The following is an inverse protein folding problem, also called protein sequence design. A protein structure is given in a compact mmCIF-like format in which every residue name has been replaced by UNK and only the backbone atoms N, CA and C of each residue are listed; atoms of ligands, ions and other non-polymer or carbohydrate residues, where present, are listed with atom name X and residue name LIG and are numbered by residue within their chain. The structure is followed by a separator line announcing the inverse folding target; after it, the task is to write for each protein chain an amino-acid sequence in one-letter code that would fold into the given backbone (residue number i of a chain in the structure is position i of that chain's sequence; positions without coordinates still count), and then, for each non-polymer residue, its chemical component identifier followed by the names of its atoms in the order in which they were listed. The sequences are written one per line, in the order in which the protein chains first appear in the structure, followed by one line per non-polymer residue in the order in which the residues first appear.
data_IF_727260440257
#
_entry.id   IF_727260440257
#
_cell.length_a   1.000
_cell.length_b   1.000
_cell.length_c   1.000
_cell.angle_alpha   90.00
_cell.angle_beta   90.00
_cell.angle_gamma   90.00
#
_symmetry.space_group_name_H-M   'P 1'
#
loop_
_entity.id
_entity.type
_entity.pdbx_description
1 polymer ?
#
# COMPACT_ATOMS: atom_id res chain seq x y z
N UNK A 1 3.83 -14.80 -20.00
CA UNK A 1 2.93 -13.19 -19.49
C UNK A 1 4.57 -12.88 -18.22
N UNK A 2 4.95 -11.70 -18.69
CA UNK A 2 5.86 -10.77 -17.98
C UNK A 2 5.31 -10.09 -16.78
N UNK A 3 5.63 -10.10 -15.74
CA UNK A 3 5.50 -9.39 -14.56
C UNK A 3 5.17 -8.26 -14.94
N UNK A 4 3.78 -7.72 -14.73
CA UNK A 4 3.11 -5.99 -14.91
C UNK A 4 4.82 -5.13 -13.83
N UNK A 5 4.81 -4.14 -14.44
CA UNK A 5 5.10 -3.01 -13.60
C UNK A 5 4.80 -1.61 -13.11
N UNK A 6 3.75 -1.77 -13.62
CA UNK A 6 2.16 -0.49 -13.24
C UNK A 6 1.34 -1.39 -12.61
N UNK A 7 0.49 -0.65 -12.33
CA UNK A 7 -1.08 -0.87 -11.94
C UNK A 7 -2.19 -0.23 -13.07
N UNK A 8 -1.66 0.30 -14.11
CA UNK A 8 -2.10 0.38 -15.49
C UNK A 8 -1.83 -0.94 -16.00
N UNK A 9 -0.40 -1.17 -16.17
CA UNK A 9 -0.41 -2.69 -16.99
C UNK A 9 -1.09 -3.53 -16.38
N UNK A 10 -0.94 -4.08 -14.69
CA UNK A 10 -1.63 -4.72 -14.38
C UNK A 10 -3.16 -4.94 -14.71
N UNK A 11 -3.96 -3.76 -14.52
CA UNK A 11 -5.09 -3.77 -15.03
C UNK A 11 -5.12 -4.06 -16.45
N UNK A 12 -4.84 -3.71 -17.70
CA UNK A 12 -4.90 -4.50 -18.66
C UNK A 12 -4.72 -5.64 -19.07
N UNK A 13 -3.99 -6.42 -18.29
CA UNK A 13 -3.39 -7.71 -18.53
C UNK A 13 -4.51 -8.90 -17.90
N UNK A 14 -5.54 -8.35 -16.88
CA UNK A 14 -6.17 -8.96 -15.88
C UNK A 14 -7.01 -9.83 -16.30
N UNK A 15 -7.46 -9.10 -17.69
CA UNK A 15 -8.67 -10.39 -18.48
C UNK A 15 -8.31 -10.82 -19.14
N UNK A 16 -7.04 -10.77 -19.82
CA UNK A 16 -6.40 -12.71 -20.29
C UNK A 16 -6.04 -13.03 -19.42
N UNK A 17 -5.42 -12.74 -18.46
CA UNK A 17 -4.80 -13.78 -17.05
C UNK A 17 -5.65 -14.16 -16.39
N UNK A 18 -6.93 -13.72 -16.13
CA UNK A 18 -8.35 -14.54 -15.76
C UNK A 18 -8.98 -15.36 -16.51
N UNK A 19 -9.03 -15.03 -18.18
CA UNK A 19 -9.21 -16.26 -18.82
C UNK A 19 -8.30 -17.87 -18.87
N UNK A 20 -7.42 -17.02 -18.76
CA UNK A 20 -6.05 -18.42 -19.08
C UNK A 20 -6.60 -19.17 -17.72
N UNK A 21 -6.20 -18.42 -16.13
CA UNK A 21 -5.93 -19.40 -15.33
C UNK A 21 -7.09 -19.45 -14.27
N UNK A 22 -8.22 -18.93 -14.57
CA UNK A 22 -9.07 -18.49 -13.38
C UNK A 22 -9.20 -18.00 -11.83
N UNK A 23 -8.13 -17.64 -11.73
CA UNK A 23 -7.03 -16.51 -11.06
C UNK A 23 -7.09 -14.93 -11.41
N UNK A 24 -7.47 -13.95 -10.41
CA UNK A 24 -7.27 -12.96 -10.45
C UNK A 24 -5.37 -12.94 -10.56
N UNK A 25 -5.24 -11.17 -11.08
CA UNK A 25 -3.66 -11.23 -11.35
C UNK A 25 -3.32 -10.28 -10.23
N UNK A 26 -4.21 -9.19 -9.92
CA UNK A 26 -3.51 -8.55 -8.56
C UNK A 26 -5.23 -8.06 -7.78
N UNK A 27 -4.93 -7.57 -6.73
CA UNK A 27 -6.26 -6.90 -6.31
C UNK A 27 -5.92 -5.15 -5.89
N UNK A 28 -6.96 -4.66 -6.23
CA UNK A 28 -6.35 -2.65 -5.95
C UNK A 28 -6.14 -2.87 -4.63
N UNK A 29 -5.29 -1.74 -4.22
CA UNK A 29 -5.03 -1.06 -3.10
C UNK A 29 -6.37 -0.49 -2.61
N UNK A 30 -5.94 0.27 -1.23
CA UNK A 30 -7.45 1.12 -0.72
C UNK A 30 -7.04 2.44 -1.67
N UNK A 31 -8.17 2.74 -1.91
CA UNK A 31 -8.19 4.20 -2.98
C UNK A 31 -7.54 5.41 -2.49
N UNK A 32 -7.37 5.38 -1.16
CA UNK A 32 -6.80 6.94 -0.77
C UNK A 32 -5.24 6.35 -0.98
N UNK A 33 -4.57 5.14 -0.98
CA UNK A 33 -3.29 4.81 -1.62
C UNK A 33 -3.65 5.24 -3.46
N UNK A 34 -4.04 4.75 -4.04
CA UNK A 34 -4.58 4.87 -5.36
C UNK A 34 -4.39 6.31 -6.04
N UNK A 35 -4.87 7.24 -5.08
CA UNK A 35 -5.35 8.45 -5.98
C UNK A 35 -3.50 9.04 -5.54
N UNK A 36 -2.62 8.73 -4.61
CA UNK A 36 -1.17 9.45 -4.46
C UNK A 36 -0.44 8.53 -5.45
N UNK A 37 -1.04 7.56 -5.50
CA UNK A 37 0.03 6.78 -6.93
C UNK A 37 -0.27 7.73 -8.17
N UNK A 38 -0.95 7.66 -8.69
CA UNK A 38 -2.01 8.18 -9.70
C UNK A 38 -1.67 9.80 -9.76
N UNK A 39 -1.23 10.23 -8.45
CA UNK A 39 -0.72 11.78 -8.46
C UNK A 39 -2.16 12.54 -8.48
N UNK A 40 -2.70 12.63 -8.22
CA UNK A 40 -4.27 13.33 -7.27
C UNK A 40 -4.36 13.45 -6.16
N UNK A 41 -4.46 14.59 -5.57
CA UNK A 41 -3.68 15.60 -4.30
C UNK A 41 -5.73 15.36 -3.71
N UNK A 42 -5.22 14.38 -2.58
CA UNK A 42 -6.83 14.27 -2.09
C UNK A 42 -6.59 15.72 -1.16
N UNK A 43 -5.92 16.18 -0.89
CA UNK A 43 -6.15 17.80 -0.24
C UNK A 43 -5.46 19.10 -1.29
N UNK A 44 -6.02 20.55 -1.01
CA UNK A 44 -5.52 21.20 -1.35
C UNK A 44 -4.07 21.46 -0.51
N UNK A 45 -3.42 22.70 -1.85
CA UNK A 45 -1.98 22.22 -1.16
C UNK A 45 -1.80 23.19 -0.07
N UNK A 46 -2.54 24.08 0.95
CA UNK A 46 -2.68 24.45 1.97
C UNK A 46 -3.55 23.26 3.20
N UNK A 47 -3.63 22.21 2.30
CA UNK A 47 -5.00 21.10 3.49
C UNK A 47 -5.91 21.49 3.94
N UNK A 48 -6.57 22.94 3.48
CA UNK A 48 -7.83 23.19 3.93
C UNK A 48 -9.07 22.76 3.58
N UNK A 49 -8.82 21.93 2.26
CA UNK A 49 -10.03 21.44 1.33
C UNK A 49 -9.98 20.54 1.11
N UNK A 50 -11.01 19.40 0.33
CA UNK A 50 -10.69 18.32 -0.40
C UNK A 50 -10.59 18.62 -1.76
N UNK A 51 -9.99 17.96 -2.56
CA UNK A 51 -9.11 18.26 -4.15
C UNK A 51 -9.76 17.22 -4.90
N UNK A 52 -9.43 15.59 -4.46
CA UNK A 52 -9.66 14.78 -5.47
C UNK A 52 -11.12 14.30 -6.49
N UNK A 53 -11.79 15.24 -5.97
CA UNK A 53 -13.50 15.01 -6.75
C UNK A 53 -12.95 15.69 -7.91
N UNK A 54 -12.06 15.24 -8.89
CA UNK A 54 -12.13 15.74 -10.23
C UNK A 54 -12.42 14.88 -11.36
N UNK A 55 -12.19 15.36 -12.90
CA UNK A 55 -12.89 14.38 -13.75
C UNK A 55 -11.36 13.36 -13.89
N UNK A 56 -10.24 13.94 -13.52
CA UNK A 56 -8.94 12.52 -13.65
C UNK A 56 -9.41 11.38 -12.59
N UNK A 57 -10.19 11.62 -11.27
CA UNK A 57 -10.75 10.99 -10.27
C UNK A 57 -11.81 9.67 -11.06
N UNK A 58 -12.49 10.95 -11.49
CA UNK A 58 -13.84 9.91 -12.08
C UNK A 58 -13.89 8.85 -13.29
N UNK A 59 -12.68 9.28 -13.88
CA UNK A 59 -11.69 8.40 -15.17
C UNK A 59 -11.36 7.04 -14.50
N UNK A 60 -10.73 7.71 -13.80
CA UNK A 60 -9.99 6.68 -12.81
C UNK A 60 -11.07 5.48 -12.42
N UNK A 61 -12.22 6.25 -11.39
CA UNK A 61 -13.02 4.72 -10.93
C UNK A 61 -14.07 4.42 -12.24
N UNK A 62 -14.00 5.22 -13.04
CA UNK A 62 -14.58 3.97 -14.09
C UNK A 62 -13.94 3.17 -15.08
N UNK A 63 -12.66 2.98 -14.69
CA UNK A 63 -11.77 1.92 -15.49
C UNK A 63 -11.58 1.09 -14.41
N UNK A 64 -11.54 1.13 -13.29
CA UNK A 64 -11.59 0.33 -12.38
C UNK A 64 -12.98 -0.44 -12.07
N UNK A 65 -13.83 0.27 -12.32
CA UNK A 65 -15.22 -0.40 -12.06
C UNK A 65 -15.84 -1.17 -13.64
N UNK A 66 -14.95 -1.08 -14.95
CA UNK A 66 -15.15 -1.75 -15.82
C UNK A 66 -13.91 -3.17 -15.92
N UNK A 67 -13.62 -3.02 -15.23
CA UNK A 67 -12.76 -4.69 -15.05
C UNK A 67 -13.24 -5.24 -14.26
N UNK A 68 -13.75 -4.76 -13.16
CA UNK A 68 -14.32 -5.33 -11.72
C UNK A 68 -15.94 -5.57 -11.91
N UNK A 69 -16.74 -5.06 -13.27
CA UNK A 69 -17.55 -5.68 -13.38
C UNK A 69 -18.19 -6.83 -14.67
N UNK A 70 -16.52 -6.83 -15.09
CA UNK A 70 -16.14 -7.92 -16.12
C UNK A 70 -15.78 -9.36 -15.48
N UNK A 71 -15.77 -8.99 -13.69
CA UNK A 71 -15.11 -9.96 -12.95
C UNK A 71 -13.70 -10.52 -12.95
N UNK A 72 -12.92 -9.57 -13.69
CA UNK A 72 -11.39 -9.93 -13.40
C UNK A 72 -10.53 -9.02 -12.58
N UNK A 73 -11.08 -8.04 -11.38
CA UNK A 73 -10.73 -7.77 -10.71
C UNK A 73 -11.22 -8.40 -9.68
N UNK A 74 -11.17 -8.40 -8.01
CA UNK A 74 -12.38 -9.27 -7.13
C UNK A 74 -12.77 -8.13 -6.47
N UNK A 75 -14.18 -8.45 -6.70
CA UNK A 75 -15.78 -7.33 -5.74
C UNK A 75 -15.01 -7.15 -4.34
N UNK A 76 -15.36 -8.46 -3.93
CA UNK A 76 -14.88 -8.37 -2.34
C UNK A 76 -13.73 -8.09 -2.25
N UNK A 77 -13.91 -7.91 -0.36
CA UNK A 77 -12.86 -7.80 0.31
C UNK A 77 -11.57 -7.07 -0.16
N UNK A 78 -11.85 -6.05 -1.02
CA UNK A 78 -11.35 -4.46 -1.77
C UNK A 78 -10.92 -4.09 -0.39
N UNK A 79 -9.45 -3.24 -0.35
CA UNK A 79 -8.88 -2.70 0.74
C UNK A 79 -7.79 -3.89 1.90
N UNK A 80 -8.22 -5.20 2.27
CA UNK A 80 -8.00 -6.10 3.15
C UNK A 80 -6.78 -6.75 2.75
N UNK A 81 -5.83 -6.36 3.50
CA UNK A 81 -4.49 -7.31 3.28
C UNK A 81 -4.63 -8.08 3.58
N UNK A 82 -4.95 -8.44 4.48
CA UNK A 82 -5.22 -9.92 4.92
C UNK A 82 -6.49 -11.33 3.88
N UNK A 83 -7.48 -10.41 3.58
CA UNK A 83 -8.15 -11.12 2.55
C UNK A 83 -7.35 -11.27 1.04
N UNK A 84 -6.39 -10.35 0.78
CA UNK A 84 -5.92 -10.33 -0.48
C UNK A 84 -4.17 -11.72 -0.32
N UNK A 85 -3.93 -11.62 1.14
CA UNK A 85 -3.09 -12.71 0.93
C UNK A 85 -4.14 -14.13 1.10
N UNK A 86 -4.62 -14.26 1.76
CA UNK A 86 -5.71 -15.12 1.77
C UNK A 86 -6.06 -16.00 0.48
N UNK A 87 -6.01 -15.12 -0.73
CA UNK A 87 -6.49 -15.56 -2.52
C UNK A 87 -5.05 -15.51 -2.69
N UNK A 88 -3.71 -14.80 -2.23
CA UNK A 88 -2.45 -15.43 -2.57
C UNK A 88 -2.41 -16.71 -2.39
N UNK A 89 -2.56 -16.73 -0.98
CA UNK A 89 -2.21 -18.28 -0.27
C UNK A 89 -3.02 -19.39 -0.93
N UNK A 90 -4.23 -19.33 -1.43
CA UNK A 90 -4.89 -20.08 -2.05
C UNK A 90 -4.88 -20.92 -3.31
N UNK A 91 -4.28 -19.74 -4.27
CA UNK A 91 -3.85 -19.41 -5.70
C UNK A 91 -4.94 -19.47 -6.53
N UNK A 92 -5.56 -17.90 -5.89
CA UNK A 92 -6.26 -17.15 -6.39
C UNK A 92 -6.10 -15.79 -6.95
N UNK A 93 -5.03 -15.50 -6.60
CA UNK A 93 -4.78 -14.14 -6.78
C UNK A 93 -3.15 -14.25 -6.76
N UNK A 94 -2.89 -13.71 -8.03
CA UNK A 94 -1.21 -13.95 -8.66
C UNK A 94 -0.29 -13.17 -8.01
N UNK A 95 -0.69 -11.87 -7.39
CA UNK A 95 0.49 -10.51 -7.12
C UNK A 95 -0.34 -10.08 -5.97
N UNK A 96 0.57 -10.15 -5.04
CA UNK A 96 0.18 -9.64 -3.56
C UNK A 96 0.86 -8.70 -3.40
N UNK A 97 0.61 -7.41 -2.92
CA UNK A 97 1.93 -6.44 -2.28
C UNK A 97 1.80 -6.60 -0.95
N UNK A 98 3.01 -6.87 -0.40
CA UNK A 98 3.75 -7.45 0.85
C UNK A 98 4.94 -6.91 1.36
N UNK A 99 5.38 -7.19 2.71
CA UNK A 99 6.46 -7.23 2.98
C UNK A 99 7.30 -8.20 2.63
N UNK A 100 8.64 -8.91 2.98
CA UNK A 100 9.64 -9.72 3.15
C UNK A 100 8.85 -10.37 4.30
N UNK A 101 8.61 -9.61 5.79
CA UNK A 101 8.18 -10.70 6.87
C UNK A 101 6.75 -11.53 6.40
N UNK A 102 6.17 -11.44 5.33
CA UNK A 102 5.49 -12.23 4.84
C UNK A 102 5.60 -13.78 4.31
N UNK A 103 6.77 -13.69 3.96
CA UNK A 103 6.96 -14.89 3.27
C UNK A 103 7.37 -16.31 4.64
N UNK A 104 7.51 -15.71 5.67
CA UNK A 104 7.58 -16.37 6.74
C UNK A 104 5.61 -17.13 6.48
N UNK A 105 4.61 -16.41 6.65
CA UNK A 105 3.75 -16.55 7.01
C UNK A 105 2.70 -17.37 5.40
N UNK A 106 3.75 -17.27 4.64
CA UNK A 106 3.29 -18.00 3.27
C UNK A 106 3.92 -19.42 3.30
N UNK A 107 5.30 -19.09 3.78
CA UNK A 107 5.68 -20.57 3.80
C UNK A 107 5.42 -21.60 4.71
N UNK A 108 4.52 -21.28 6.03
CA UNK A 108 3.99 -22.01 7.01
C UNK A 108 2.51 -22.35 6.85
N UNK A 109 1.78 -21.44 6.29
CA UNK A 109 0.03 -21.61 5.46
C UNK A 109 0.49 -22.16 4.75
N UNK A 110 1.03 -22.32 3.69
CA UNK A 110 0.70 -22.18 2.42
C UNK A 110 2.01 -22.74 1.40
N UNK A 111 2.88 -23.96 2.16
CA UNK A 111 4.22 -24.60 1.60
C UNK A 111 3.96 -24.78 0.43
N UNK A 112 3.52 -24.94 -0.49
CA UNK A 112 3.08 -25.50 -2.17
C UNK A 112 3.33 -24.27 -2.78
N UNK A 113 2.45 -23.33 -2.26
CA UNK A 113 2.84 -21.71 -2.72
C UNK A 113 4.06 -21.32 -2.94
N UNK A 114 4.75 -21.24 -1.79
CA UNK A 114 5.85 -20.87 -1.23
C UNK A 114 7.33 -21.52 -2.03
N UNK A 115 6.87 -22.40 -2.27
CA UNK A 115 7.95 -23.05 -3.56
C UNK A 115 7.75 -22.42 -5.28
N UNK A 116 6.90 -22.04 -5.55
CA UNK A 116 6.14 -21.84 -6.72
C UNK A 116 6.15 -19.91 -7.00
N UNK A 117 6.22 -19.29 -6.09
CA UNK A 117 6.74 -17.56 -5.90
C UNK A 117 7.94 -17.13 -5.85
N UNK A 118 7.86 -15.89 -6.56
CA UNK A 118 9.11 -15.24 -6.69
C UNK A 118 8.54 -13.78 -6.37
N UNK A 119 9.64 -12.88 -5.92
CA UNK A 119 9.49 -11.63 -5.75
C UNK A 119 9.87 -10.56 -6.97
N UNK A 120 8.94 -9.56 -6.99
CA UNK A 120 9.19 -8.54 -7.80
C UNK A 120 9.35 -6.78 -6.76
N UNK A 121 10.02 -6.07 -7.68
CA UNK A 121 9.44 -4.67 -6.81
C UNK A 121 7.84 -4.23 -6.88
N UNK A 122 7.65 -3.79 -6.34
CA UNK A 122 5.71 -3.37 -6.02
C UNK A 122 5.45 -2.10 -7.37
N UNK A 123 3.86 -2.71 -7.41
CA UNK A 123 3.65 -2.31 -8.67
C UNK A 123 3.64 -0.53 -8.59
N UNK A 124 3.28 0.52 -9.65
CA UNK A 124 3.55 1.97 -9.26
C UNK A 124 2.35 2.09 -10.13
N UNK A 125 2.00 3.19 -9.60
CA UNK A 125 0.74 4.33 -10.80
C UNK A 125 1.54 5.34 -11.25
N UNK A 126 1.26 6.02 -11.76
CA UNK A 126 1.46 7.33 -12.85
C UNK A 126 2.99 8.21 -12.15
N UNK A 127 3.27 8.06 -10.38
CA UNK A 127 4.07 9.04 -9.76
C UNK A 127 5.35 7.73 -10.21
N UNK A 128 5.62 6.67 -10.31
CA UNK A 128 6.78 5.74 -9.96
C UNK A 128 6.85 5.74 -8.99
N UNK A 129 6.13 6.26 -7.94
CA UNK A 129 6.57 6.00 -6.27
C UNK A 129 5.98 4.60 -5.88
N UNK A 130 6.27 3.96 -5.08
CA UNK A 130 5.92 3.15 -3.94
C UNK A 130 5.55 3.69 -2.41
N UNK A 131 4.15 3.15 -1.92
CA UNK A 131 3.86 3.36 -0.83
C UNK A 131 4.98 3.16 -0.04
N UNK A 132 5.44 3.56 1.26
CA UNK A 132 6.44 3.05 2.21
C UNK A 132 5.83 3.95 3.87
N UNK A 133 4.71 2.89 4.37
CA UNK A 133 3.89 3.50 5.85
C UNK A 133 5.45 3.58 6.70
N UNK A 134 5.41 4.78 7.77
CA UNK A 134 6.31 4.84 8.90
C UNK A 134 6.07 4.52 9.76
N UNK A 135 6.66 3.40 10.64
CA UNK A 135 6.49 3.41 12.24
C UNK A 135 6.59 4.25 13.01
N UNK A 136 6.00 5.10 13.48
CA UNK A 136 6.69 6.33 14.43
C UNK A 136 6.42 5.97 16.21
N UNK A 137 7.39 6.88 16.86
CA UNK A 137 7.00 6.19 18.28
C UNK A 137 6.54 8.15 18.52
N UNK A 138 5.67 8.32 19.48
CA UNK A 138 5.03 9.36 19.99
C UNK A 138 5.25 9.26 21.24
N UNK A 139 5.61 10.85 22.17
CA UNK A 139 5.47 10.80 23.45
C UNK A 139 4.25 11.17 23.49
N UNK A 140 3.43 11.12 24.64
CA UNK A 140 2.58 11.87 24.85
C UNK A 140 2.88 13.12 25.46
N UNK A 141 1.89 14.27 25.05
CA UNK A 141 2.07 15.67 25.71
C UNK A 141 1.42 16.11 27.21
N UNK A 142 1.23 15.02 27.70
CA UNK A 142 0.71 14.80 28.95
C UNK A 142 1.49 13.90 30.00
N UNK A 143 2.51 13.62 28.87
CA UNK A 143 3.68 12.77 29.81
C UNK A 143 4.33 13.40 30.68
N UNK A 144 4.54 12.67 31.92
CA UNK A 144 5.46 14.05 32.68
C UNK A 144 6.78 13.51 32.79
N UNK A 145 7.11 12.45 31.56
CA UNK A 145 8.67 12.09 31.70
C UNK A 145 8.87 12.24 30.09
N UNK A 146 8.05 13.13 29.36
CA UNK A 146 8.59 13.56 28.34
C UNK A 146 9.94 13.60 27.88
N UNK A 147 10.98 13.87 28.36
CA UNK A 147 12.46 14.64 28.25
C UNK A 147 13.28 13.06 28.45
N UNK A 148 12.92 12.36 29.06
CA UNK A 148 12.97 10.63 29.30
C UNK A 148 12.91 9.85 28.25
N UNK A 149 11.42 10.04 28.22
CA UNK A 149 10.85 9.64 27.14
C UNK A 149 11.57 9.66 24.97
N UNK A 150 11.53 10.76 25.03
CA UNK A 150 12.33 11.25 23.86
C UNK A 150 13.50 10.63 23.55
N UNK A 151 14.46 10.88 24.94
CA UNK A 151 15.60 10.16 24.66
C UNK A 151 15.84 8.55 24.29
N UNK A 152 14.68 8.05 25.28
CA UNK A 152 14.68 6.61 25.11
C UNK A 152 13.99 6.37 23.97
N UNK A 153 13.07 7.51 22.98
CA UNK A 153 12.89 6.32 21.83
C UNK A 153 13.80 6.80 20.39
N UNK A 154 14.89 8.16 21.19
CA UNK A 154 16.00 8.36 20.04
C UNK A 154 17.17 7.10 20.17
N UNK A 155 17.19 6.56 21.17
CA UNK A 155 17.91 5.54 21.70
C UNK A 155 17.58 4.26 20.53
N UNK A 156 16.25 3.85 20.76
CA UNK A 156 16.31 2.42 19.87
C UNK A 156 15.85 2.94 18.48
N UNK A 157 15.77 4.12 17.94
CA UNK A 157 15.15 4.37 17.01
C UNK A 157 16.90 5.07 15.91
N UNK A 158 18.24 4.77 16.88
CA UNK A 158 19.08 4.72 16.22
C UNK A 158 20.01 4.01 15.21
N UNK A 159 20.54 4.41 14.05
CA UNK A 159 21.06 3.45 13.27
C UNK A 159 21.38 2.21 14.01
N UNK A 160 22.26 1.73 15.00
CA UNK A 160 22.57 0.52 15.58
C UNK A 160 21.51 -0.16 15.42
N UNK A 161 20.50 0.17 16.93
CA UNK A 161 19.45 -0.20 17.61
C UNK A 161 18.55 -0.72 16.25
N UNK A 162 18.11 0.43 15.13
CA UNK A 162 17.66 -0.08 14.29
C UNK A 162 17.98 -1.55 13.29
N UNK A 163 19.19 -1.53 12.96
CA UNK A 163 19.87 -2.47 11.96
C UNK A 163 19.91 -3.70 13.28
N UNK A 164 20.19 -3.85 14.06
CA UNK A 164 19.84 -4.95 14.94
C UNK A 164 18.73 -5.54 14.64
N UNK A 165 17.30 -4.45 15.11
CA UNK A 165 15.97 -4.82 15.35
C UNK A 165 15.52 -5.25 14.11
N UNK A 166 16.14 -4.64 12.83
CA UNK A 166 15.76 -5.37 11.47
C UNK A 166 16.01 -6.13 11.11
N UNK A 167 17.28 -6.71 11.64
CA UNK A 167 18.09 -7.93 11.05
C UNK A 167 17.44 -9.40 11.94
N UNK A 168 16.65 -8.92 12.99
CA UNK A 168 15.84 -10.13 13.78
C UNK A 168 14.21 -10.46 13.07
N UNK A 169 13.39 -9.68 12.74
CA UNK A 169 12.13 -9.13 12.66
C UNK A 169 11.98 -9.36 10.95
N UNK A 170 13.02 -8.80 10.15
CA UNK A 170 12.51 -8.95 8.80
C UNK A 170 12.15 -7.92 7.99
N UNK A 171 12.00 -6.30 9.05
CA UNK A 171 12.03 -5.10 8.11
C UNK A 171 12.58 -4.70 7.58
N UNK A 172 12.69 -3.10 7.06
CA UNK A 172 13.58 -2.29 6.84
C UNK A 172 13.87 -1.04 7.26
N UNK A 173 14.81 -0.83 7.85
CA UNK A 173 15.18 0.79 8.74
C UNK A 173 14.54 1.86 8.05
N UNK A 174 14.53 2.61 8.59
CA UNK A 174 14.09 4.19 8.09
C UNK A 174 15.50 5.33 8.50
N UNK A 175 16.20 4.57 8.84
CA UNK A 175 17.27 6.03 8.77
C UNK A 175 18.72 5.62 7.81
N UNK A 176 18.98 5.97 7.13
CA UNK A 176 20.08 6.00 5.53
C UNK A 176 21.06 5.31 6.07
N UNK A 177 21.65 5.54 7.16
CA UNK A 177 22.85 4.92 7.70
C UNK A 177 23.04 3.41 7.45
N UNK A 178 21.49 2.81 8.59
CA UNK A 178 21.09 1.78 8.57
C UNK A 178 20.89 1.26 7.42
N UNK A 179 19.99 1.67 6.37
CA UNK A 179 19.60 0.84 5.31
C UNK A 179 20.16 0.91 4.18
N UNK A 180 21.90 1.25 4.49
CA UNK A 180 22.72 0.97 3.80
C UNK A 180 23.73 -0.02 4.06
N UNK A 181 23.31 -0.85 4.86
CA UNK A 181 24.03 -1.91 5.64
C UNK A 181 24.04 -2.88 4.69
N UNK A 182 24.93 -3.81 4.48
CA UNK A 182 25.02 -4.84 3.60
C UNK A 182 24.30 -6.22 3.83
N UNK A 183 23.57 -6.12 4.85
CA UNK A 183 22.96 -7.16 5.24
C UNK A 183 21.67 -7.29 4.25
N UNK A 184 21.30 -5.99 3.67
CA UNK A 184 19.80 -5.89 3.09
C UNK A 184 19.96 -6.02 1.53
N UNK A 185 21.40 -6.64 1.28
CA UNK A 185 21.59 -6.60 -0.13
C UNK A 185 22.77 -7.70 -0.94
N UNK A 186 23.26 -8.82 0.66
CA UNK A 186 23.95 -9.53 0.32
C UNK A 186 23.93 -11.25 0.30
N UNK A 187 22.87 -11.27 0.43
CA UNK A 187 21.74 -12.91 0.88
C UNK A 187 20.39 -12.65 -0.71
N UNK A 188 20.96 -12.53 -1.87
CA UNK A 188 20.13 -12.99 -3.38
C UNK A 188 19.43 -14.17 -3.88
N UNK A 189 20.18 -15.52 -2.60
CA UNK A 189 20.14 -16.92 -2.99
C UNK A 189 18.71 -17.17 -2.45
N UNK A 190 18.24 -16.16 -1.78
CA UNK A 190 17.22 -16.90 -1.15
C UNK A 190 15.89 -15.47 -1.50
N UNK A 191 14.31 -16.15 -1.00
CA UNK A 191 13.27 -15.24 -1.34
C UNK A 191 13.36 -14.32 -0.33
N UNK A 192 13.88 -14.78 0.72
CA UNK A 192 13.76 -13.46 1.96
C UNK A 192 14.70 -12.55 1.59
N UNK A 193 15.71 -13.10 1.27
CA UNK A 193 17.47 -12.03 0.93
C UNK A 193 16.70 -11.26 -0.39
N UNK A 194 16.23 -11.79 -1.53
CA UNK A 194 15.46 -11.17 -2.52
C UNK A 194 14.35 -9.91 -2.47
N UNK A 195 13.74 -10.15 -1.57
CA UNK A 195 13.06 -9.15 -1.20
C UNK A 195 13.21 -8.35 -0.27
N UNK A 196 14.37 -8.65 0.89
CA UNK A 196 15.10 -7.28 1.16
C UNK A 196 16.34 -6.59 0.38
N UNK A 197 16.40 -7.07 -0.60
CA UNK A 197 17.43 -6.47 -1.49
C UNK A 197 16.00 -5.23 -2.71
N UNK A 198 15.13 -5.96 -3.00
CA UNK A 198 14.06 -5.13 -3.40
C UNK A 198 13.60 -4.18 -2.74
N UNK A 199 13.73 -4.10 -1.54
CA UNK A 199 12.80 -3.57 -0.41
C UNK A 199 14.08 -1.98 -0.39
N UNK A 200 15.35 -2.18 -0.53
CA UNK A 200 16.28 -1.36 -0.27
C UNK A 200 16.25 -0.54 -1.36
N UNK A 201 16.27 -0.79 -2.57
CA UNK A 201 15.84 -0.43 -3.93
C UNK A 201 14.55 0.43 -4.08
N UNK A 202 13.75 -0.07 -3.48
CA UNK A 202 12.44 0.16 -3.80
C UNK A 202 12.12 1.78 -3.12
N UNK A 203 13.14 1.36 -1.47
CA UNK A 203 13.00 2.66 -0.21
C UNK A 203 13.42 4.07 -1.07
N UNK A 204 14.26 4.05 -2.26
CA UNK A 204 14.48 5.63 -2.86
C UNK A 204 13.76 6.01 -3.36
N UNK A 205 12.64 5.56 -3.88
CA UNK A 205 11.50 6.35 -4.75
C UNK A 205 10.17 5.74 -3.65
N UNK A 206 10.49 5.32 -2.38
CA UNK A 206 9.14 5.37 -1.92
C UNK A 206 8.89 6.65 -0.95
N UNK A 207 7.43 6.99 -0.78
CA UNK A 207 6.87 7.57 0.29
C UNK A 207 6.19 7.48 1.12
N UNK A 208 6.10 7.99 2.54
CA UNK A 208 4.81 8.16 2.92
C UNK A 208 3.38 9.08 2.99
N UNK A 209 2.31 7.91 2.82
CA UNK A 209 1.15 9.52 1.79
C UNK A 209 0.20 10.25 3.26
N UNK A 210 1.32 10.24 4.17
CA UNK A 210 0.62 10.95 5.27
C UNK A 210 0.09 12.38 4.75
N UNK A 211 -0.78 12.84 5.26
CA UNK A 211 -1.09 13.80 4.72
C UNK A 211 -0.92 14.84 5.91
N UNK A 212 -0.37 14.47 6.90
CA UNK A 212 0.13 15.46 8.03
C UNK A 212 -1.43 16.82 8.90
N UNK A 213 -2.13 16.06 8.34
CA UNK A 213 -3.66 16.84 9.03
C UNK A 213 -3.93 16.09 10.46
N UNK A 214 -4.83 16.49 10.85
CA UNK A 214 -5.71 15.90 12.10
C UNK A 214 -6.81 14.93 11.39
N UNK A 215 -7.35 13.88 12.16
CA UNK A 215 -8.26 13.35 11.96
C UNK A 215 -7.82 12.25 10.21
N UNK A 216 -6.78 12.28 10.25
CA UNK A 216 -6.05 11.69 9.01
C UNK A 216 -7.09 10.49 8.38
N UNK A 217 -6.84 9.48 9.49
CA UNK A 217 -7.54 7.81 9.13
C UNK A 217 -8.89 8.54 8.83
N UNK A 218 -9.41 9.37 9.79
CA UNK A 218 -11.19 9.21 9.26
C UNK A 218 -11.02 9.76 7.42
N UNK A 219 -10.27 10.92 7.18
CA UNK A 219 -10.31 11.22 6.04
C UNK A 219 -9.83 9.74 5.03
N UNK A 220 -9.08 9.21 5.42
CA UNK A 220 -8.81 7.95 4.78
C UNK A 220 -9.64 6.96 4.45
N UNK A 221 -10.51 7.11 5.85
CA UNK A 221 -11.78 6.33 5.37
C UNK A 221 -12.90 6.41 4.66
N UNK A 222 -13.12 7.84 4.78
CA UNK A 222 -13.99 8.78 3.78
C UNK A 222 -14.07 8.70 2.50
N UNK A 223 -12.33 8.81 1.72
CA UNK A 223 -11.93 8.59 0.71
C UNK A 223 -12.36 6.80 0.48
N UNK A 224 -11.85 6.23 0.96
CA UNK A 224 -12.14 4.48 0.69
C UNK A 224 -13.69 4.24 0.70
N UNK A 225 -14.49 4.53 1.26
CA UNK A 225 -16.04 5.15 0.92
C UNK A 225 -16.26 5.50 -0.17
N UNK A 226 -15.52 6.21 -1.35
CA UNK A 226 -15.98 6.46 -2.59
C UNK A 226 -16.05 5.26 -3.63
N UNK A 227 -15.24 4.56 -3.57
CA UNK A 227 -14.44 3.69 -4.08
C UNK A 227 -15.63 2.74 -3.56
N UNK A 228 -16.02 2.07 -2.57
CA UNK A 228 -17.09 1.18 -2.11
C UNK A 228 -18.23 1.64 -2.43
N UNK A 229 -18.66 2.69 -2.64
CA UNK A 229 -19.74 3.16 -2.94
C UNK A 229 -20.22 2.89 -4.59
N UNK A 230 -19.46 3.23 -5.24
CA UNK A 230 -19.03 3.05 -6.89
C UNK A 230 -18.98 1.87 -7.19
N UNK A 231 -18.00 1.47 -6.70
CA UNK A 231 -17.11 0.39 -7.43
C UNK A 231 -17.68 -1.50 -7.01
N UNK A 232 -18.13 -1.46 -5.45
CA UNK A 232 -18.73 -2.34 -4.45
C UNK A 232 -20.06 -2.29 -4.74
N UNK A 233 -20.53 -1.16 -4.68
CA UNK A 233 -22.19 -0.94 -4.61
C UNK A 233 -22.65 -0.91 -5.57
N UNK A 234 -21.92 0.20 -6.96
CA UNK A 234 -22.70 0.18 -8.17
C UNK A 234 -23.18 1.45 -7.58
N UNK A 235 -23.03 2.51 -7.18
CA UNK A 235 -23.64 3.87 -6.67
C UNK A 235 -23.29 4.92 -8.36
N UNK A 236 -23.54 5.98 -8.56
CA UNK A 236 -23.18 7.13 -9.29
C UNK A 236 -21.75 7.26 -8.91
N UNK A 237 -20.74 7.91 -9.46
CA UNK A 237 -19.40 7.98 -9.98
C UNK A 237 -19.15 8.96 -9.19
N UNK A 238 -20.13 10.08 -10.26
CA UNK A 238 -19.97 11.98 -9.26
C UNK A 238 -20.60 11.59 -7.95
N UNK A 239 -22.11 11.40 -7.60
CA UNK A 239 -22.27 11.45 -6.60
C UNK A 239 -21.74 10.66 -5.30
N UNK A 240 -20.98 10.16 -5.88
CA UNK A 240 -19.54 9.04 -4.71
C UNK A 240 -19.20 10.36 -4.31
N UNK A 241 -18.73 10.81 -5.46
CA UNK A 241 -17.15 11.27 -5.38
C UNK A 241 -18.09 13.01 -4.44
N UNK A 242 -18.50 13.81 -5.16
CA UNK A 242 -19.66 14.80 -4.30
C UNK A 242 -19.46 14.41 -2.53
N UNK A 243 -20.27 13.15 -2.36
CA UNK A 243 -20.34 13.01 -0.55
C UNK A 243 -18.98 12.65 -0.30
N UNK A 244 -18.12 12.17 -0.99
CA UNK A 244 -16.64 12.13 0.13
C UNK A 244 -15.94 13.03 0.03
N UNK A 245 -16.42 14.00 -1.11
CA UNK A 245 -15.29 15.81 -1.01
C UNK A 245 -15.95 16.26 0.55
N UNK A 246 -17.58 16.81 0.61
CA UNK A 246 -18.09 16.85 1.54
C UNK A 246 -18.05 16.12 2.62
N UNK A 247 -17.90 14.99 2.98
CA UNK A 247 -17.34 14.47 4.29
C UNK A 247 -16.08 14.70 5.00
N UNK A 248 -15.09 15.01 3.52
CA UNK A 248 -13.68 15.07 3.83
C UNK A 248 -13.55 16.49 4.28
N UNK A 249 -14.07 17.52 3.93
CA UNK A 249 -14.58 19.35 4.22
C UNK A 249 -15.22 19.05 5.35
N UNK A 250 -15.85 18.12 5.95
CA UNK A 250 -16.38 18.50 7.09
C UNK A 250 -15.23 17.57 8.41
N UNK A 251 -14.37 16.58 7.91
CA UNK A 251 -13.60 16.37 8.85
C UNK A 251 -12.34 17.46 9.11
N UNK A 252 -12.37 17.86 7.90
CA UNK A 252 -11.47 18.77 8.35
C UNK A 252 -11.55 20.15 9.22
N UNK A 253 -12.55 20.68 9.40
CA UNK A 253 -13.20 21.56 9.97
C UNK A 253 -13.40 21.27 11.97
N UNK A 254 -13.08 20.06 12.21
CA UNK A 254 -13.12 19.66 13.66
C UNK A 254 -11.26 19.83 13.97
#
# INVERSE_FOLDING_TARGET
MEVPKTFDEALKMSKEFYEKTGAYLFQPDEFFNILFEENIDILSSDGTAAAFNTQKTADLLKEYKQYTDQGVIPKNNWGSWDESLKLFESGKLAIVSSSGSSLSRIKDEAPDIYKTIAVSKPLTGATGLSRNPLMNLVVPSKSENQKEAIKFANYITNDENQLAFCKKVSIFPSTTKASQDSYFTSDTDTLEGQASAMSAEASQTSKDFSLGVANQSNIQDAVNKVYQACIVNGDDIQKSLDQGEADVNKLLKQ
#
